data_IF_595815481742
#
_entry.id   IF_595815481742
#
_cell.length_a   1.000
_cell.length_b   1.000
_cell.length_c   1.000
_cell.angle_alpha   90.00
_cell.angle_beta   90.00
_cell.angle_gamma   90.00
#
_symmetry.space_group_name_H-M   'P 1'
#
loop_
_entity.id
_entity.type
_entity.pdbx_description
1 polymer ?
2 water ?
#
# COMPACT_ATOMS: atom_id res chain seq x y z
N UNK A 4 4.99 19.62 7.73
CA UNK A 4 5.34 18.21 8.03
C UNK A 4 5.45 17.96 9.55
N UNK A 5 4.89 16.83 10.02
CA UNK A 5 5.16 16.32 11.35
C UNK A 5 6.65 16.10 11.56
N UNK A 6 7.13 16.32 12.78
CA UNK A 6 8.54 16.09 13.11
C UNK A 6 8.70 14.97 14.11
N UNK A 7 8.04 15.11 15.26
CA UNK A 7 8.08 14.08 16.28
C UNK A 7 6.67 13.52 16.44
N UNK A 8 6.55 12.23 16.17
CA UNK A 8 5.27 11.57 16.05
C UNK A 8 5.06 10.52 17.13
N UNK A 9 3.87 10.51 17.72
CA UNK A 9 3.40 9.39 18.54
C UNK A 9 2.42 8.54 17.74
N UNK A 10 2.64 7.23 17.70
CA UNK A 10 1.77 6.32 16.98
C UNK A 10 1.25 5.25 17.92
N UNK A 11 -0.08 5.20 18.06
CA UNK A 11 -0.74 4.13 18.82
C UNK A 11 -1.36 3.16 17.82
N UNK A 12 -1.18 1.86 18.05
CA UNK A 12 -1.71 0.83 17.14
C UNK A 12 -0.75 0.41 16.04
N UNK A 13 0.55 0.57 16.27
CA UNK A 13 1.54 0.25 15.24
C UNK A 13 1.51 -1.19 14.78
N UNK A 14 0.99 -2.12 15.61
CA UNK A 14 1.02 -3.54 15.22
C UNK A 14 -0.22 -3.98 14.46
N UNK A 15 -1.21 -3.10 14.34
CA UNK A 15 -2.36 -3.38 13.45
C UNK A 15 -1.90 -3.15 12.01
N UNK A 16 -2.66 -3.65 11.04
CA UNK A 16 -2.21 -3.57 9.65
C UNK A 16 -2.05 -2.12 9.17
N UNK A 17 -3.05 -1.28 9.43
CA UNK A 17 -2.93 0.15 9.09
C UNK A 17 -1.72 0.77 9.78
N UNK A 18 -1.57 0.47 11.08
CA UNK A 18 -0.43 0.96 11.85
C UNK A 18 0.92 0.57 11.27
N UNK A 19 1.03 -0.66 10.79
CA UNK A 19 2.29 -1.16 10.23
C UNK A 19 2.61 -0.40 8.95
N UNK A 20 1.63 -0.24 8.06
CA UNK A 20 1.85 0.55 6.85
C UNK A 20 2.23 2.00 7.21
N UNK A 21 1.52 2.58 8.17
CA UNK A 21 1.76 3.97 8.53
C UNK A 21 3.17 4.14 9.12
N UNK A 22 3.55 3.22 10.02
CA UNK A 22 4.88 3.32 10.63
C UNK A 22 5.98 3.24 9.57
N UNK A 23 5.84 2.31 8.64
CA UNK A 23 6.86 2.15 7.60
C UNK A 23 6.96 3.42 6.73
N UNK A 24 5.80 4.04 6.45
CA UNK A 24 5.76 5.33 5.73
C UNK A 24 6.43 6.44 6.54
N UNK A 25 6.03 6.61 7.79
CA UNK A 25 6.60 7.61 8.69
C UNK A 25 8.14 7.51 8.67
N UNK A 26 8.66 6.30 8.85
CA UNK A 26 10.12 6.09 8.92
C UNK A 26 10.85 6.38 7.61
N UNK A 27 10.11 6.40 6.50
CA UNK A 27 10.71 6.67 5.20
C UNK A 27 10.82 8.18 4.90
N UNK A 28 10.12 8.99 5.68
CA UNK A 28 10.08 10.43 5.40
C UNK A 28 11.36 11.12 5.82
N UNK A 29 12.07 11.76 4.87
CA UNK A 29 13.36 12.36 5.26
C UNK A 29 13.29 13.44 6.34
N UNK A 30 12.15 14.11 6.47
CA UNK A 30 12.00 15.20 7.47
C UNK A 30 11.56 14.70 8.84
N UNK A 31 11.24 13.40 8.96
CA UNK A 31 10.81 12.86 10.26
C UNK A 31 11.96 12.93 11.26
N UNK A 32 11.69 13.49 12.44
CA UNK A 32 12.71 13.61 13.49
C UNK A 32 12.73 12.43 14.43
N UNK A 33 11.55 11.95 14.82
CA UNK A 33 11.42 10.87 15.81
C UNK A 33 10.01 10.31 15.75
N UNK A 34 9.88 9.00 15.94
CA UNK A 34 8.57 8.37 16.16
C UNK A 34 8.62 7.53 17.43
N UNK A 35 7.63 7.71 18.28
CA UNK A 35 7.47 6.89 19.46
C UNK A 35 6.30 5.97 19.19
N UNK A 36 6.54 4.66 19.24
CA UNK A 36 5.49 3.69 18.93
C UNK A 36 5.42 2.64 20.04
N UNK A 37 4.68 2.94 21.10
CA UNK A 37 4.48 1.95 22.16
C UNK A 37 3.59 0.84 21.62
N UNK A 38 4.01 -0.41 21.82
CA UNK A 38 3.32 -1.56 21.21
C UNK A 38 3.46 -2.84 22.05
N UNK A 39 2.65 -3.85 21.76
CA UNK A 39 2.72 -5.13 22.49
C UNK A 39 3.82 -6.05 21.96
N UNK A 40 4.45 -5.66 20.85
CA UNK A 40 5.51 -6.44 20.24
C UNK A 40 6.66 -5.55 19.83
N UNK A 41 7.86 -6.12 19.77
CA UNK A 41 9.03 -5.45 19.22
C UNK A 41 8.83 -5.18 17.74
N UNK A 42 9.12 -3.94 17.35
CA UNK A 42 9.20 -3.55 15.97
C UNK A 42 10.68 -3.54 15.60
N UNK A 43 10.99 -3.64 14.31
CA UNK A 43 12.36 -3.56 13.83
C UNK A 43 12.99 -2.25 14.28
N UNK A 44 14.27 -2.31 14.62
CA UNK A 44 14.98 -1.14 15.13
C UNK A 44 15.24 -0.10 14.04
N UNK A 45 15.23 1.16 14.42
CA UNK A 45 15.53 2.25 13.51
C UNK A 45 16.04 3.37 14.41
N UNK A 46 17.09 4.10 13.99
CA UNK A 46 17.64 5.15 14.84
C UNK A 46 16.62 6.21 15.28
N UNK A 47 15.57 6.42 14.49
CA UNK A 47 14.57 7.45 14.81
C UNK A 47 13.35 6.89 15.53
N UNK A 48 13.36 5.59 15.81
CA UNK A 48 12.23 4.92 16.43
C UNK A 48 12.47 4.58 17.90
N UNK A 49 11.55 5.06 18.75
CA UNK A 49 11.50 4.67 20.16
C UNK A 49 10.30 3.75 20.32
N UNK A 50 10.57 2.49 20.66
CA UNK A 50 9.55 1.45 20.66
C UNK A 50 9.51 0.67 21.97
N UNK A 51 8.93 1.29 23.00
CA UNK A 51 8.74 0.54 24.26
C UNK A 51 7.73 -0.59 24.05
N UNK A 52 7.99 -1.76 24.63
CA UNK A 52 7.16 -2.94 24.42
C UNK A 52 6.44 -3.35 25.70
N UNK A 53 5.12 -3.41 25.60
CA UNK A 53 4.25 -3.78 26.72
C UNK A 53 2.85 -3.22 26.52
N UNK A 54 1.97 -3.39 27.51
CA UNK A 54 0.59 -2.88 27.40
C UNK A 54 0.56 -1.36 27.33
N UNK A 55 -0.19 -0.82 26.36
CA UNK A 55 -0.26 0.61 26.08
C UNK A 55 -0.63 1.48 27.28
N UNK A 56 -1.67 1.10 28.03
CA UNK A 56 -2.13 1.91 29.16
C UNK A 56 -1.02 2.15 30.20
N UNK A 57 -0.22 1.12 30.47
CA UNK A 57 0.89 1.22 31.42
C UNK A 57 2.13 1.91 30.82
N UNK A 58 2.28 1.83 29.50
CA UNK A 58 3.40 2.49 28.82
C UNK A 58 3.24 4.01 28.72
N UNK A 59 2.00 4.48 28.57
CA UNK A 59 1.77 5.91 28.27
C UNK A 59 2.44 6.88 29.27
N UNK A 60 2.28 6.63 30.59
CA UNK A 60 2.98 7.45 31.57
C UNK A 60 4.51 7.39 31.47
N UNK A 61 5.06 6.28 31.00
CA UNK A 61 6.51 6.11 30.92
C UNK A 61 7.17 6.85 29.75
N UNK A 62 6.37 7.40 28.83
CA UNK A 62 6.94 8.00 27.63
C UNK A 62 7.67 9.32 27.86
N UNK A 63 8.96 9.31 27.55
CA UNK A 63 9.73 10.54 27.57
C UNK A 63 9.73 11.13 26.17
N UNK A 64 10.20 12.36 26.04
CA UNK A 64 10.27 13.01 24.75
C UNK A 64 9.12 13.96 24.47
N UNK A 65 9.28 14.68 23.36
CA UNK A 65 8.32 15.65 22.87
C UNK A 65 7.63 15.08 21.65
N UNK A 66 6.41 15.53 21.39
CA UNK A 66 5.59 15.11 20.24
C UNK A 66 4.93 16.35 19.67
N UNK A 67 4.85 16.46 18.35
CA UNK A 67 3.98 17.47 17.74
C UNK A 67 2.73 16.86 17.14
N UNK A 68 2.82 15.61 16.69
CA UNK A 68 1.72 14.99 15.94
C UNK A 68 1.48 13.59 16.47
N UNK A 69 0.22 13.22 16.68
CA UNK A 69 -0.11 11.88 17.16
C UNK A 69 -1.12 11.22 16.25
N UNK A 70 -0.99 9.89 16.10
CA UNK A 70 -1.92 9.08 15.30
C UNK A 70 -2.45 7.97 16.15
N UNK A 71 -3.76 7.73 16.07
CA UNK A 71 -4.36 6.58 16.76
C UNK A 71 -5.04 5.67 15.76
N UNK A 72 -4.49 4.46 15.63
CA UNK A 72 -5.00 3.44 14.69
C UNK A 72 -5.59 2.23 15.42
N UNK A 73 -6.14 2.46 16.61
CA UNK A 73 -6.77 1.42 17.43
C UNK A 73 -8.22 1.20 17.03
N UNK A 74 -8.71 -0.03 17.17
CA UNK A 74 -10.11 -0.31 16.98
C UNK A 74 -10.33 -1.81 17.04
N UNK A 75 -11.36 -2.22 17.76
CA UNK A 75 -11.70 -3.64 17.86
C UNK A 75 -13.20 -3.83 17.57
N UNK A 76 -13.74 -4.98 17.97
CA UNK A 76 -15.18 -5.23 17.86
C UNK A 76 -15.64 -5.87 19.16
N UNK A 77 -16.96 -5.89 19.39
CA UNK A 77 -17.48 -6.54 20.61
C UNK A 77 -17.12 -8.02 20.61
N UNK A 78 -17.27 -8.68 19.47
CA UNK A 78 -16.95 -10.10 19.34
C UNK A 78 -15.48 -10.41 19.65
N UNK A 79 -14.55 -9.62 19.10
CA UNK A 79 -13.13 -9.88 19.35
C UNK A 79 -12.68 -9.48 20.75
N UNK A 80 -13.38 -8.50 21.33
CA UNK A 80 -13.02 -8.01 22.67
C UNK A 80 -13.68 -8.84 23.76
N UNK A 81 -14.86 -9.39 23.48
CA UNK A 81 -15.54 -10.31 24.38
C UNK A 81 -16.68 -9.71 25.18
N UNK A 82 -16.77 -8.38 25.20
CA UNK A 82 -17.82 -7.67 25.91
C UNK A 82 -17.88 -6.22 25.44
N UNK A 83 -19.02 -5.58 25.69
CA UNK A 83 -19.15 -4.15 25.42
C UNK A 83 -18.13 -3.35 26.23
N UNK A 84 -17.87 -3.79 27.46
CA UNK A 84 -16.91 -3.11 28.33
C UNK A 84 -15.45 -3.20 27.82
N UNK A 85 -15.07 -4.38 27.34
CA UNK A 85 -13.74 -4.58 26.76
C UNK A 85 -13.59 -3.81 25.43
N UNK A 86 -14.66 -3.77 24.66
CA UNK A 86 -14.67 -2.96 23.46
C UNK A 86 -14.50 -1.47 23.78
N UNK A 87 -15.25 -0.96 24.76
CA UNK A 87 -15.12 0.46 25.13
C UNK A 87 -13.72 0.78 25.59
N UNK A 88 -13.07 -0.14 26.29
CA UNK A 88 -11.70 0.08 26.75
C UNK A 88 -10.73 0.34 25.60
N UNK A 89 -10.88 -0.38 24.49
CA UNK A 89 -9.99 -0.23 23.32
C UNK A 89 -10.39 0.91 22.39
N UNK A 90 -11.70 1.07 22.14
CA UNK A 90 -12.17 2.03 21.16
C UNK A 90 -12.47 3.41 21.73
N UNK A 91 -12.65 3.50 23.05
CA UNK A 91 -12.94 4.79 23.70
C UNK A 91 -11.83 5.19 24.66
N UNK A 92 -11.59 4.37 25.68
CA UNK A 92 -10.68 4.76 26.75
C UNK A 92 -9.26 4.95 26.27
N UNK A 93 -8.75 4.02 25.48
CA UNK A 93 -7.35 4.14 25.06
C UNK A 93 -7.09 5.28 24.10
N UNK A 94 -7.88 5.44 23.04
CA UNK A 94 -7.67 6.61 22.18
C UNK A 94 -7.74 7.93 22.98
N UNK A 95 -8.62 8.02 23.96
CA UNK A 95 -8.69 9.22 24.76
C UNK A 95 -7.43 9.39 25.58
N UNK A 96 -6.93 8.30 26.19
CA UNK A 96 -5.73 8.35 27.01
C UNK A 96 -4.49 8.71 26.19
N UNK A 97 -4.41 8.17 24.97
CA UNK A 97 -3.33 8.52 24.05
C UNK A 97 -3.35 10.03 23.75
N UNK A 98 -4.54 10.56 23.51
CA UNK A 98 -4.71 11.98 23.20
C UNK A 98 -4.28 12.86 24.36
N UNK A 99 -4.71 12.49 25.56
CA UNK A 99 -4.41 13.26 26.77
C UNK A 99 -2.92 13.30 26.99
N UNK A 100 -2.27 12.15 26.85
CA UNK A 100 -0.83 12.06 27.03
C UNK A 100 -0.07 12.82 25.93
N UNK A 101 -0.51 12.69 24.68
CA UNK A 101 0.12 13.40 23.57
C UNK A 101 0.15 14.91 23.83
N UNK A 102 -0.97 15.45 24.31
CA UNK A 102 -1.03 16.89 24.64
C UNK A 102 -0.02 17.25 25.71
N UNK A 103 0.14 16.39 26.71
CA UNK A 103 1.12 16.62 27.78
C UNK A 103 2.54 16.65 27.22
N UNK A 104 2.77 15.91 26.14
CA UNK A 104 4.09 15.80 25.53
C UNK A 104 4.31 16.90 24.48
N UNK A 105 3.31 17.77 24.31
CA UNK A 105 3.43 18.96 23.49
C UNK A 105 2.72 18.92 22.14
N UNK A 106 1.90 17.88 21.93
CA UNK A 106 1.31 17.67 20.62
C UNK A 106 0.34 18.78 20.24
N UNK A 107 0.30 19.13 18.96
CA UNK A 107 -0.63 20.13 18.43
C UNK A 107 -1.69 19.53 17.50
N UNK A 108 -1.46 18.31 16.99
CA UNK A 108 -2.36 17.72 16.00
C UNK A 108 -2.54 16.25 16.30
N UNK A 109 -3.79 15.82 16.49
CA UNK A 109 -4.13 14.41 16.71
C UNK A 109 -4.98 13.94 15.55
N UNK A 110 -4.57 12.82 14.94
CA UNK A 110 -5.32 12.18 13.87
C UNK A 110 -5.78 10.81 14.35
N UNK A 111 -7.09 10.61 14.34
CA UNK A 111 -7.69 9.44 14.95
C UNK A 111 -8.52 8.68 13.92
N UNK A 112 -8.41 7.36 13.91
CA UNK A 112 -9.29 6.54 13.09
C UNK A 112 -10.58 6.27 13.87
N UNK A 113 -11.65 6.88 13.38
CA UNK A 113 -13.01 6.62 13.85
C UNK A 113 -13.68 5.73 12.80
N UNK A 114 -14.92 6.02 12.43
CA UNK A 114 -15.59 5.17 11.43
C UNK A 114 -16.74 5.91 10.80
N UNK A 115 -17.04 5.56 9.55
CA UNK A 115 -18.26 6.02 8.89
C UNK A 115 -19.46 5.87 9.83
N UNK A 116 -20.29 6.90 9.92
CA UNK A 116 -21.50 6.83 10.75
C UNK A 116 -21.32 7.03 12.25
N UNK A 117 -20.09 7.32 12.70
CA UNK A 117 -19.88 7.60 14.11
C UNK A 117 -20.85 8.68 14.57
N UNK A 118 -21.55 8.46 15.69
CA UNK A 118 -22.61 9.38 16.12
C UNK A 118 -23.03 9.00 17.52
N UNK A 119 -22.79 9.88 18.48
CA UNK A 119 -23.07 9.59 19.88
C UNK A 119 -24.56 9.36 20.15
N UNK A 120 -25.42 9.79 19.22
CA UNK A 120 -26.86 9.60 19.39
C UNK A 120 -27.40 8.42 18.58
N UNK A 121 -26.51 7.65 17.96
CA UNK A 121 -26.92 6.46 17.23
C UNK A 121 -27.42 5.35 18.15
N UNK A 122 -28.45 4.64 17.69
CA UNK A 122 -28.91 3.39 18.34
C UNK A 122 -27.96 2.22 18.13
N UNK A 123 -27.00 2.38 17.20
CA UNK A 123 -26.05 1.33 16.90
C UNK A 123 -24.88 1.49 17.88
N UNK A 124 -24.64 0.45 18.68
CA UNK A 124 -23.64 0.50 19.75
C UNK A 124 -22.26 0.92 19.24
N UNK A 125 -21.79 0.25 18.19
CA UNK A 125 -20.46 0.55 17.65
C UNK A 125 -20.38 2.04 17.25
N UNK A 126 -21.36 2.49 16.48
CA UNK A 126 -21.37 3.89 16.00
C UNK A 126 -21.49 4.87 17.16
N UNK A 127 -22.28 4.50 18.17
CA UNK A 127 -22.45 5.34 19.34
C UNK A 127 -21.15 5.56 20.10
N UNK A 128 -20.41 4.48 20.35
CA UNK A 128 -19.14 4.58 21.06
C UNK A 128 -18.14 5.43 20.27
N UNK A 129 -18.09 5.21 18.96
CA UNK A 129 -17.20 6.02 18.12
C UNK A 129 -17.55 7.49 18.19
N UNK A 130 -18.85 7.79 18.17
CA UNK A 130 -19.29 9.18 18.28
C UNK A 130 -18.97 9.78 19.64
N UNK A 131 -19.13 8.99 20.70
CA UNK A 131 -18.80 9.43 22.05
C UNK A 131 -17.31 9.78 22.14
N UNK A 132 -16.47 8.96 21.50
CA UNK A 132 -15.04 9.26 21.47
C UNK A 132 -14.78 10.57 20.73
N UNK A 133 -15.41 10.75 19.57
CA UNK A 133 -15.23 11.99 18.80
C UNK A 133 -15.57 13.22 19.64
N UNK A 134 -16.67 13.15 20.38
CA UNK A 134 -17.09 14.28 21.20
C UNK A 134 -16.10 14.51 22.34
N UNK A 135 -15.65 13.43 22.98
CA UNK A 135 -14.71 13.53 24.09
C UNK A 135 -13.38 14.11 23.62
N UNK A 136 -12.93 13.73 22.43
CA UNK A 136 -11.69 14.30 21.87
C UNK A 136 -11.79 15.80 21.64
N UNK A 137 -12.98 16.26 21.28
CA UNK A 137 -13.19 17.68 21.04
C UNK A 137 -13.20 18.53 22.31
N UNK A 138 -13.14 17.86 23.47
CA UNK A 138 -13.09 18.55 24.76
C UNK A 138 -11.68 18.56 25.37
N UNK A 139 -10.73 17.94 24.69
CA UNK A 139 -9.37 17.82 25.23
C UNK A 139 -8.50 19.07 25.06
N UNK A 140 -8.86 19.94 24.11
CA UNK A 140 -8.10 21.17 23.84
C UNK A 140 -7.10 21.06 22.69
N UNK A 141 -7.40 20.21 21.71
CA UNK A 141 -6.56 20.10 20.51
C UNK A 141 -6.54 21.37 19.67
N UNK A 142 -5.33 21.92 19.40
CA UNK A 142 -5.27 22.97 18.39
C UNK A 142 -5.82 22.47 17.05
N UNK A 143 -5.47 21.23 16.70
CA UNK A 143 -5.93 20.63 15.46
C UNK A 143 -6.29 19.19 15.72
N UNK A 144 -7.44 18.77 15.19
CA UNK A 144 -7.94 17.42 15.40
C UNK A 144 -8.53 16.92 14.09
N UNK A 145 -7.97 15.83 13.56
CA UNK A 145 -8.48 15.26 12.33
C UNK A 145 -9.03 13.88 12.62
N UNK A 146 -10.31 13.70 12.31
CA UNK A 146 -11.01 12.44 12.59
C UNK A 146 -11.34 11.75 11.26
N UNK A 147 -10.69 10.63 11.00
CA UNK A 147 -10.93 9.85 9.79
C UNK A 147 -12.10 8.94 10.03
N UNK A 148 -13.02 8.88 9.06
CA UNK A 148 -14.19 8.01 9.17
C UNK A 148 -14.24 7.04 8.00
N UNK A 149 -13.33 6.06 7.98
CA UNK A 149 -13.32 5.10 6.86
C UNK A 149 -14.57 4.25 6.88
N UNK A 150 -14.90 3.68 5.73
CA UNK A 150 -16.02 2.75 5.62
C UNK A 150 -15.99 1.65 6.68
N UNK A 151 -17.16 1.28 7.16
CA UNK A 151 -17.29 0.22 8.16
C UNK A 151 -16.99 -1.15 7.58
N UNK A 152 -17.24 -1.31 6.29
CA UNK A 152 -17.12 -2.58 5.60
C UNK A 152 -16.36 -2.40 4.31
N UNK A 153 -15.58 -3.41 3.96
CA UNK A 153 -14.86 -3.42 2.68
C UNK A 153 -14.80 -4.83 2.13
N UNK A 154 -14.17 -4.98 0.96
CA UNK A 154 -14.21 -6.24 0.23
C UNK A 154 -15.25 -6.20 -0.86
N UNK A 155 -15.21 -7.20 -1.76
CA UNK A 155 -16.10 -7.22 -2.93
C UNK A 155 -17.58 -7.37 -2.56
N UNK A 156 -17.86 -7.99 -1.41
CA UNK A 156 -19.23 -8.11 -0.92
C UNK A 156 -19.43 -7.43 0.44
N UNK A 157 -18.60 -6.43 0.73
CA UNK A 157 -18.62 -5.73 2.03
C UNK A 157 -18.59 -6.73 3.18
N UNK A 158 -17.75 -7.75 3.04
CA UNK A 158 -17.73 -8.87 3.98
C UNK A 158 -16.66 -8.73 5.06
N UNK A 159 -15.82 -7.71 4.94
CA UNK A 159 -14.74 -7.51 5.90
C UNK A 159 -14.99 -6.25 6.71
N UNK A 160 -14.73 -6.31 8.03
CA UNK A 160 -14.95 -5.13 8.85
C UNK A 160 -13.70 -4.28 8.96
N UNK A 161 -13.90 -2.96 9.00
CA UNK A 161 -12.84 -2.00 9.27
C UNK A 161 -11.87 -2.43 10.39
N UNK A 162 -12.42 -2.90 11.51
CA UNK A 162 -11.56 -3.26 12.65
C UNK A 162 -10.47 -4.30 12.31
N UNK A 163 -10.68 -5.08 11.25
CA UNK A 163 -9.70 -6.09 10.84
C UNK A 163 -8.37 -5.49 10.41
N UNK A 164 -8.38 -4.22 9.97
CA UNK A 164 -7.14 -3.55 9.60
C UNK A 164 -6.68 -2.61 10.70
N UNK A 165 -7.34 -2.69 11.85
CA UNK A 165 -6.95 -1.94 13.02
C UNK A 165 -6.49 -2.95 14.07
N UNK A 166 -7.16 -3.01 15.22
CA UNK A 166 -6.70 -3.88 16.31
C UNK A 166 -7.43 -5.21 16.42
N UNK A 167 -8.32 -5.53 15.46
CA UNK A 167 -9.05 -6.81 15.54
C UNK A 167 -8.95 -7.65 14.27
N UNK A 168 -7.72 -8.05 13.88
CA UNK A 168 -7.58 -8.91 12.73
C UNK A 168 -8.16 -10.28 13.03
N UNK A 169 -8.70 -10.92 12.00
CA UNK A 169 -9.08 -12.32 12.06
C UNK A 169 -8.37 -13.03 10.88
N UNK A 170 -7.33 -13.81 11.19
CA UNK A 170 -6.55 -14.49 10.15
C UNK A 170 -7.11 -15.87 9.81
N UNK A 175 -5.10 -12.10 3.23
CA UNK A 175 -5.82 -10.82 3.31
C UNK A 175 -5.42 -9.83 2.24
N UNK A 176 -5.80 -10.14 1.00
CA UNK A 176 -5.47 -9.32 -0.19
C UNK A 176 -6.06 -7.90 -0.13
N UNK A 177 -7.38 -7.83 0.02
CA UNK A 177 -8.09 -6.55 0.19
C UNK A 177 -7.68 -5.84 1.46
N UNK A 178 -7.32 -6.59 2.49
CA UNK A 178 -6.88 -6.00 3.75
C UNK A 178 -5.63 -5.15 3.57
N UNK A 179 -4.66 -5.68 2.83
CA UNK A 179 -3.42 -4.92 2.59
C UNK A 179 -3.66 -3.66 1.76
N UNK A 180 -4.55 -3.76 0.77
CA UNK A 180 -4.88 -2.59 -0.03
C UNK A 180 -5.54 -1.52 0.85
N UNK A 181 -6.54 -1.91 1.64
CA UNK A 181 -7.26 -0.98 2.48
C UNK A 181 -6.36 -0.34 3.53
N UNK A 182 -5.51 -1.15 4.15
CA UNK A 182 -4.56 -0.61 5.13
C UNK A 182 -3.55 0.34 4.49
N UNK A 183 -3.08 -0.03 3.31
CA UNK A 183 -2.11 0.82 2.63
C UNK A 183 -2.76 2.18 2.31
N UNK A 184 -3.97 2.15 1.77
CA UNK A 184 -4.69 3.36 1.39
C UNK A 184 -4.98 4.23 2.61
N UNK A 185 -5.48 3.62 3.68
CA UNK A 185 -5.82 4.37 4.88
C UNK A 185 -4.59 5.02 5.50
N UNK A 186 -3.47 4.27 5.55
CA UNK A 186 -2.25 4.81 6.10
C UNK A 186 -1.75 6.00 5.27
N UNK A 187 -1.84 5.89 3.95
CA UNK A 187 -1.43 7.00 3.08
C UNK A 187 -2.31 8.23 3.33
N UNK A 188 -3.62 8.01 3.45
CA UNK A 188 -4.54 9.12 3.73
C UNK A 188 -4.21 9.81 5.07
N UNK A 189 -3.90 9.02 6.09
CA UNK A 189 -3.60 9.58 7.41
C UNK A 189 -2.34 10.44 7.36
N UNK A 190 -1.29 9.95 6.68
CA UNK A 190 -0.08 10.76 6.60
C UNK A 190 -0.35 12.06 5.82
N UNK A 191 -1.06 11.95 4.71
CA UNK A 191 -1.36 13.15 3.90
C UNK A 191 -2.16 14.17 4.72
N UNK A 192 -3.09 13.68 5.52
CA UNK A 192 -3.88 14.58 6.38
C UNK A 192 -3.01 15.28 7.42
N UNK A 193 -1.96 14.59 7.86
CA UNK A 193 -1.03 15.16 8.85
C UNK A 193 -0.18 16.29 8.28
N UNK A 194 -0.14 16.42 6.95
CA UNK A 194 0.63 17.48 6.30
C UNK A 194 -0.17 18.76 6.21
N UNK A 195 -1.48 18.66 6.42
CA UNK A 195 -2.37 19.79 6.20
C UNK A 195 -2.47 20.62 7.47
N UNK A 196 -1.93 21.83 7.40
CA UNK A 196 -1.89 22.72 8.55
C UNK A 196 -3.23 23.43 8.71
N UNK A 197 -3.76 23.37 9.92
CA UNK A 197 -5.07 23.91 10.20
C UNK A 197 -5.29 24.13 11.68
N UNK A 198 -6.44 24.70 11.99
CA UNK A 198 -6.88 24.91 13.35
C UNK A 198 -8.28 24.33 13.41
N UNK A 199 -8.60 23.65 14.50
CA UNK A 199 -9.96 23.16 14.72
C UNK A 199 -10.11 21.71 14.32
N UNK A 200 -11.36 21.33 14.06
CA UNK A 200 -11.72 19.92 13.88
C UNK A 200 -12.12 19.64 12.45
N UNK A 201 -11.62 18.54 11.89
CA UNK A 201 -12.00 18.11 10.55
C UNK A 201 -12.41 16.65 10.58
N UNK A 202 -13.57 16.34 10.04
CA UNK A 202 -14.02 14.96 9.85
C UNK A 202 -13.84 14.59 8.38
N UNK A 203 -13.09 13.52 8.12
CA UNK A 203 -12.72 13.14 6.76
C UNK A 203 -13.46 11.85 6.43
N UNK A 204 -14.41 11.96 5.50
CA UNK A 204 -15.29 10.84 5.22
C UNK A 204 -14.68 9.86 4.23
N UNK A 205 -15.34 8.73 4.05
CA UNK A 205 -14.77 7.63 3.27
C UNK A 205 -14.36 8.00 1.84
N UNK A 206 -15.18 8.78 1.12
CA UNK A 206 -14.81 9.18 -0.26
C UNK A 206 -13.57 10.07 -0.27
N UNK A 207 -13.45 10.93 0.75
CA UNK A 207 -12.28 11.81 0.85
C UNK A 207 -11.05 10.97 1.14
N UNK A 208 -11.17 10.02 2.07
CA UNK A 208 -10.06 9.14 2.39
C UNK A 208 -9.64 8.30 1.18
N UNK A 209 -10.59 7.90 0.35
CA UNK A 209 -10.29 7.14 -0.87
C UNK A 209 -9.44 7.98 -1.82
N UNK A 210 -9.83 9.25 -2.00
CA UNK A 210 -9.10 10.13 -2.91
C UNK A 210 -7.69 10.38 -2.38
N UNK A 211 -7.58 10.63 -1.08
CA UNK A 211 -6.28 10.87 -0.47
C UNK A 211 -5.41 9.61 -0.45
N UNK A 212 -6.04 8.47 -0.21
CA UNK A 212 -5.31 7.21 -0.06
C UNK A 212 -4.92 6.58 -1.38
N UNK A 213 -5.81 6.64 -2.36
CA UNK A 213 -5.59 5.97 -3.65
C UNK A 213 -5.10 6.91 -4.73
N UNK A 214 -5.45 8.18 -4.62
CA UNK A 214 -5.17 9.14 -5.70
C UNK A 214 -3.73 9.61 -5.68
N UNK A 215 -3.32 10.25 -6.77
CA UNK A 215 -1.99 10.83 -6.85
C UNK A 215 -1.83 12.02 -5.91
N UNK B 4 -2.05 11.42 -17.98
CA UNK B 4 -2.33 10.06 -17.41
C UNK B 4 -2.44 9.01 -18.53
N UNK B 5 -2.01 7.77 -18.25
CA UNK B 5 -2.43 6.64 -19.06
C UNK B 5 -3.96 6.61 -19.17
N UNK B 6 -4.46 6.15 -20.31
CA UNK B 6 -5.91 6.10 -20.53
C UNK B 6 -6.36 4.65 -20.67
N UNK B 7 -5.74 3.94 -21.60
CA UNK B 7 -6.05 2.54 -21.86
C UNK B 7 -4.80 1.73 -21.54
N UNK B 8 -4.94 0.85 -20.56
CA UNK B 8 -3.80 0.18 -19.92
C UNK B 8 -3.86 -1.33 -20.13
N UNK B 9 -2.72 -1.91 -20.51
CA UNK B 9 -2.56 -3.36 -20.48
C UNK B 9 -1.75 -3.75 -19.26
N UNK B 10 -2.26 -4.68 -18.45
CA UNK B 10 -1.55 -5.09 -17.26
C UNK B 10 -1.32 -6.57 -17.31
N UNK B 11 -0.05 -6.97 -17.30
CA UNK B 11 0.31 -8.38 -17.17
C UNK B 11 0.75 -8.65 -15.76
N UNK B 12 0.17 -9.66 -15.14
CA UNK B 12 0.52 -10.06 -13.79
C UNK B 12 -0.45 -9.62 -12.71
N UNK B 13 -1.73 -9.46 -13.07
CA UNK B 13 -2.72 -9.01 -12.10
C UNK B 13 -2.92 -9.97 -10.92
N UNK B 14 -2.54 -11.24 -11.09
CA UNK B 14 -2.66 -12.20 -9.99
C UNK B 14 -1.50 -12.18 -9.00
N UNK B 15 -0.40 -11.51 -9.35
CA UNK B 15 0.70 -11.30 -8.39
C UNK B 15 0.35 -10.14 -7.49
N UNK B 16 1.01 -10.03 -6.35
CA UNK B 16 0.57 -9.04 -5.36
C UNK B 16 0.77 -7.60 -5.86
N UNK B 17 1.90 -7.32 -6.51
CA UNK B 17 2.13 -5.97 -7.06
C UNK B 17 1.05 -5.65 -8.09
N UNK B 18 0.77 -6.60 -9.00
CA UNK B 18 -0.26 -6.37 -10.01
C UNK B 18 -1.65 -6.20 -9.42
N UNK B 19 -1.93 -6.88 -8.31
CA UNK B 19 -3.20 -6.75 -7.61
C UNK B 19 -3.39 -5.35 -7.06
N UNK B 20 -2.38 -4.84 -6.36
CA UNK B 20 -2.41 -3.46 -5.87
C UNK B 20 -2.47 -2.47 -7.02
N UNK B 21 -1.68 -2.71 -8.08
CA UNK B 21 -1.67 -1.77 -9.19
C UNK B 21 -3.03 -1.74 -9.88
N UNK B 22 -3.65 -2.91 -10.09
CA UNK B 22 -4.95 -2.95 -10.76
C UNK B 22 -5.99 -2.20 -9.96
N UNK B 23 -6.03 -2.44 -8.65
CA UNK B 23 -7.01 -1.79 -7.77
C UNK B 23 -6.81 -0.28 -7.84
N UNK B 24 -5.57 0.14 -7.87
CA UNK B 24 -5.27 1.56 -7.91
C UNK B 24 -5.70 2.19 -9.24
N UNK B 25 -5.28 1.57 -10.36
CA UNK B 25 -5.62 2.01 -11.73
C UNK B 25 -7.14 2.19 -11.85
N UNK B 26 -7.89 1.22 -11.36
CA UNK B 26 -9.36 1.24 -11.49
C UNK B 26 -10.04 2.33 -10.66
N UNK B 27 -9.30 2.90 -9.71
CA UNK B 27 -9.83 4.00 -8.91
C UNK B 27 -9.50 5.38 -9.52
N UNK B 28 -8.61 5.42 -10.52
CA UNK B 28 -8.22 6.69 -11.13
C UNK B 28 -9.36 7.21 -12.01
N UNK B 29 -9.86 8.42 -11.70
CA UNK B 29 -10.98 8.96 -12.47
C UNK B 29 -10.73 9.09 -13.96
N UNK B 30 -9.47 9.24 -14.38
CA UNK B 30 -9.12 9.42 -15.81
C UNK B 30 -8.90 8.11 -16.59
N UNK B 31 -8.89 6.98 -15.90
CA UNK B 31 -8.66 5.70 -16.57
C UNK B 31 -9.84 5.39 -17.49
N UNK B 32 -9.56 5.13 -18.76
CA UNK B 32 -10.59 4.78 -19.72
C UNK B 32 -10.86 3.27 -19.75
N UNK B 33 -9.80 2.46 -19.71
CA UNK B 33 -9.95 1.01 -19.82
C UNK B 33 -8.69 0.33 -19.33
N UNK B 34 -8.84 -0.84 -18.71
CA UNK B 34 -7.70 -1.72 -18.42
C UNK B 34 -7.98 -3.13 -18.95
N UNK B 35 -7.00 -3.68 -19.64
CA UNK B 35 -7.06 -5.05 -20.11
C UNK B 35 -6.07 -5.82 -19.25
N UNK B 36 -6.59 -6.82 -18.54
CA UNK B 36 -5.76 -7.61 -17.63
C UNK B 36 -5.93 -9.10 -17.95
N UNK B 37 -5.15 -9.60 -18.92
CA UNK B 37 -5.19 -11.04 -19.16
C UNK B 37 -4.56 -11.73 -17.96
N UNK B 38 -5.23 -12.75 -17.44
CA UNK B 38 -4.80 -13.35 -16.18
C UNK B 38 -5.05 -14.84 -16.13
N UNK B 39 -4.33 -15.51 -15.24
CA UNK B 39 -4.45 -16.95 -15.06
C UNK B 39 -5.70 -17.32 -14.25
N UNK B 40 -6.35 -16.32 -13.66
CA UNK B 40 -7.58 -16.54 -12.89
C UNK B 40 -8.56 -15.42 -13.23
N UNK B 41 -9.85 -15.68 -12.97
CA UNK B 41 -10.88 -14.65 -13.11
C UNK B 41 -10.74 -13.61 -12.00
N UNK B 42 -10.83 -12.34 -12.39
CA UNK B 42 -10.72 -11.22 -11.46
C UNK B 42 -12.12 -10.67 -11.19
N UNK B 43 -12.25 -9.87 -10.13
CA UNK B 43 -13.51 -9.20 -9.84
C UNK B 43 -13.92 -8.32 -11.02
N UNK B 44 -15.21 -8.28 -11.30
CA UNK B 44 -15.71 -7.54 -12.46
C UNK B 44 -15.69 -6.05 -12.22
N UNK B 45 -15.48 -5.28 -13.28
CA UNK B 45 -15.50 -3.83 -13.22
C UNK B 45 -15.84 -3.30 -14.62
N UNK B 46 -16.67 -2.23 -14.71
CA UNK B 46 -17.09 -1.72 -16.02
C UNK B 46 -15.95 -1.38 -16.99
N UNK B 47 -14.81 -0.97 -16.44
CA UNK B 47 -13.63 -0.56 -17.22
C UNK B 47 -12.61 -1.67 -17.42
N UNK B 48 -12.90 -2.86 -16.88
CA UNK B 48 -11.94 -3.97 -16.89
C UNK B 48 -12.31 -5.05 -17.90
N UNK B 49 -11.39 -5.29 -18.83
CA UNK B 49 -11.46 -6.43 -19.76
C UNK B 49 -10.50 -7.49 -19.22
N UNK B 50 -11.05 -8.65 -18.85
CA UNK B 50 -10.27 -9.69 -18.17
C UNK B 50 -10.36 -11.06 -18.86
N UNK B 51 -9.61 -11.25 -19.96
CA UNK B 51 -9.54 -12.59 -20.55
C UNK B 51 -8.79 -13.49 -19.60
N UNK B 52 -9.21 -14.76 -19.52
CA UNK B 52 -8.64 -15.67 -18.55
C UNK B 52 -8.05 -16.90 -19.26
N UNK B 53 -6.84 -17.28 -18.86
CA UNK B 53 -6.13 -18.40 -19.47
C UNK B 53 -4.63 -18.15 -19.47
N UNK B 54 -3.85 -19.07 -20.08
CA UNK B 54 -2.40 -18.90 -20.18
C UNK B 54 -2.07 -17.64 -20.97
N UNK B 55 -1.12 -16.87 -20.47
CA UNK B 55 -0.86 -15.54 -21.03
C UNK B 55 -0.47 -15.62 -22.50
N UNK B 56 0.34 -16.61 -22.86
CA UNK B 56 0.76 -16.78 -24.25
C UNK B 56 -0.41 -17.02 -25.18
N UNK B 57 -1.41 -17.78 -24.72
CA UNK B 57 -2.65 -18.04 -25.48
C UNK B 57 -3.49 -16.77 -25.64
N UNK B 58 -3.52 -15.95 -24.59
CA UNK B 58 -4.40 -14.78 -24.57
C UNK B 58 -3.90 -13.61 -25.43
N UNK B 59 -2.58 -13.41 -25.47
CA UNK B 59 -2.03 -12.19 -26.07
C UNK B 59 -2.49 -11.91 -27.51
N UNK B 60 -2.37 -12.89 -28.43
CA UNK B 60 -2.80 -12.63 -29.81
C UNK B 60 -4.30 -12.37 -29.94
N UNK B 61 -5.08 -12.75 -28.93
CA UNK B 61 -6.53 -12.65 -28.99
C UNK B 61 -7.07 -11.37 -28.39
N UNK B 62 -6.21 -10.56 -27.78
CA UNK B 62 -6.63 -9.32 -27.16
C UNK B 62 -7.15 -8.35 -28.21
N UNK B 63 -8.31 -7.76 -27.97
CA UNK B 63 -8.79 -6.72 -28.86
C UNK B 63 -8.74 -5.39 -28.15
N UNK B 64 -8.80 -4.33 -28.92
CA UNK B 64 -8.78 -3.00 -28.35
C UNK B 64 -7.45 -2.31 -28.51
N UNK B 65 -7.45 -1.05 -28.08
CA UNK B 65 -6.31 -0.15 -28.13
C UNK B 65 -5.70 -0.04 -26.74
N UNK B 66 -4.39 0.24 -26.71
CA UNK B 66 -3.64 0.44 -25.47
C UNK B 66 -2.71 1.64 -25.66
N UNK B 67 -2.52 2.47 -24.64
CA UNK B 67 -1.44 3.45 -24.67
C UNK B 67 -0.29 3.10 -23.73
N UNK B 68 -0.58 2.40 -22.64
CA UNK B 68 0.42 2.16 -21.60
C UNK B 68 0.32 0.70 -21.18
N UNK B 69 1.47 0.04 -21.03
CA UNK B 69 1.49 -1.34 -20.59
C UNK B 69 2.40 -1.50 -19.38
N UNK B 70 2.00 -2.40 -18.49
CA UNK B 70 2.79 -2.75 -17.29
C UNK B 70 3.02 -4.24 -17.25
N UNK B 71 4.23 -4.65 -16.89
CA UNK B 71 4.50 -6.07 -16.72
C UNK B 71 5.06 -6.33 -15.33
N UNK B 72 4.34 -7.14 -14.57
CA UNK B 72 4.63 -7.42 -13.16
C UNK B 72 4.80 -8.92 -12.92
N UNK B 73 5.49 -9.57 -13.86
CA UNK B 73 5.75 -11.01 -13.81
C UNK B 73 7.10 -11.28 -13.20
N UNK B 74 7.21 -12.41 -12.51
CA UNK B 74 8.52 -12.87 -12.07
C UNK B 74 8.44 -14.13 -11.23
N UNK B 75 9.45 -14.98 -11.40
CA UNK B 75 9.59 -16.20 -10.60
C UNK B 75 11.05 -16.36 -10.17
N UNK B 76 11.39 -17.51 -9.63
CA UNK B 76 12.78 -17.82 -9.31
C UNK B 76 13.17 -19.08 -10.08
N UNK B 77 14.47 -19.28 -10.25
CA UNK B 77 14.98 -20.47 -10.90
C UNK B 77 14.45 -21.71 -10.20
N UNK B 78 14.52 -21.70 -8.88
CA UNK B 78 14.16 -22.87 -8.10
C UNK B 78 12.67 -23.16 -8.17
N UNK B 79 11.86 -22.11 -8.11
CA UNK B 79 10.41 -22.26 -8.19
C UNK B 79 9.96 -22.71 -9.58
N UNK B 80 10.63 -22.19 -10.61
CA UNK B 80 10.27 -22.56 -11.98
C UNK B 80 10.68 -24.00 -12.24
N UNK B 81 11.82 -24.40 -11.68
CA UNK B 81 12.29 -25.79 -11.74
C UNK B 81 13.19 -26.12 -12.92
N UNK B 82 13.37 -25.16 -13.82
CA UNK B 82 14.23 -25.37 -15.00
C UNK B 82 14.60 -24.02 -15.60
N UNK B 83 15.67 -23.99 -16.37
CA UNK B 83 16.06 -22.76 -17.04
C UNK B 83 14.99 -22.31 -18.03
N UNK B 84 14.41 -23.25 -18.76
CA UNK B 84 13.33 -22.96 -19.73
C UNK B 84 12.06 -22.39 -19.07
N UNK B 85 11.64 -22.97 -17.95
CA UNK B 85 10.44 -22.48 -17.26
C UNK B 85 10.69 -21.10 -16.66
N UNK B 86 11.90 -20.86 -16.18
CA UNK B 86 12.27 -19.54 -15.66
C UNK B 86 12.28 -18.50 -16.78
N UNK B 87 12.95 -18.82 -17.88
CA UNK B 87 12.99 -17.94 -19.03
C UNK B 87 11.58 -17.63 -19.55
N UNK B 88 10.67 -18.60 -19.49
CA UNK B 88 9.30 -18.35 -19.95
C UNK B 88 8.65 -17.18 -19.22
N UNK B 89 8.76 -17.16 -17.89
CA UNK B 89 8.12 -16.15 -17.05
C UNK B 89 8.90 -14.84 -17.06
N UNK B 90 10.22 -14.96 -16.99
CA UNK B 90 11.08 -13.79 -16.77
C UNK B 90 11.70 -13.20 -18.04
N UNK B 91 11.54 -13.88 -19.16
CA UNK B 91 12.01 -13.34 -20.44
C UNK B 91 10.94 -13.41 -21.54
N UNK B 92 10.46 -14.62 -21.82
CA UNK B 92 9.59 -14.81 -22.99
C UNK B 92 8.29 -14.05 -22.87
N UNK B 93 7.64 -14.16 -21.72
CA UNK B 93 6.34 -13.51 -21.57
C UNK B 93 6.43 -11.98 -21.50
N UNK B 94 7.36 -11.42 -20.69
CA UNK B 94 7.48 -9.95 -20.76
C UNK B 94 7.80 -9.42 -22.15
N UNK B 95 8.58 -10.17 -22.93
CA UNK B 95 8.90 -9.75 -24.30
C UNK B 95 7.64 -9.82 -25.17
N UNK B 96 6.87 -10.90 -25.02
CA UNK B 96 5.65 -11.09 -25.85
C UNK B 96 4.60 -10.04 -25.50
N UNK B 97 4.51 -9.69 -24.22
CA UNK B 97 3.58 -8.65 -23.79
C UNK B 97 3.93 -7.34 -24.44
N UNK B 98 5.22 -7.00 -24.46
CA UNK B 98 5.67 -5.76 -25.08
C UNK B 98 5.39 -5.74 -26.57
N UNK B 99 5.70 -6.86 -27.24
CA UNK B 99 5.50 -6.94 -28.68
C UNK B 99 4.02 -6.70 -29.01
N UNK B 100 3.14 -7.38 -28.28
CA UNK B 100 1.70 -7.28 -28.52
C UNK B 100 1.20 -5.87 -28.17
N UNK B 101 1.68 -5.30 -27.06
CA UNK B 101 1.26 -3.97 -26.64
C UNK B 101 1.54 -2.94 -27.72
N UNK B 102 2.73 -3.02 -28.33
CA UNK B 102 3.05 -2.12 -29.45
C UNK B 102 2.09 -2.28 -30.64
N UNK B 103 1.73 -3.51 -30.95
CA UNK B 103 0.73 -3.77 -32.03
C UNK B 103 -0.62 -3.11 -31.72
N UNK B 104 -0.95 -3.01 -30.43
CA UNK B 104 -2.23 -2.46 -29.99
C UNK B 104 -2.18 -0.94 -29.82
N UNK B 105 -1.04 -0.34 -30.17
CA UNK B 105 -0.89 1.12 -30.18
C UNK B 105 -0.13 1.72 -29.01
N UNK B 106 0.45 0.88 -28.15
CA UNK B 106 1.06 1.38 -26.92
C UNK B 106 2.27 2.28 -27.20
N UNK B 107 2.46 3.28 -26.34
CA UNK B 107 3.61 4.19 -26.43
C UNK B 107 4.59 4.10 -25.25
N UNK B 108 4.16 3.50 -24.14
CA UNK B 108 5.01 3.43 -22.94
C UNK B 108 4.83 2.06 -22.30
N UNK B 109 5.94 1.37 -22.08
CA UNK B 109 5.95 0.08 -21.39
C UNK B 109 6.76 0.22 -20.14
N UNK B 110 6.17 -0.21 -19.03
CA UNK B 110 6.84 -0.23 -17.71
C UNK B 110 6.98 -1.67 -17.23
N UNK B 111 8.21 -2.09 -16.98
CA UNK B 111 8.52 -3.48 -16.68
C UNK B 111 9.24 -3.61 -15.37
N UNK B 112 8.82 -4.57 -14.56
CA UNK B 112 9.55 -4.93 -13.36
C UNK B 112 10.67 -5.90 -13.71
N UNK B 113 11.89 -5.39 -13.61
CA UNK B 113 13.10 -6.17 -13.77
C UNK B 113 13.67 -6.40 -12.36
N UNK B 114 14.98 -6.30 -12.17
CA UNK B 114 15.56 -6.56 -10.87
C UNK B 114 16.92 -5.87 -10.75
N UNK B 115 17.26 -5.49 -9.53
CA UNK B 115 18.59 -4.95 -9.22
C UNK B 115 19.65 -5.91 -9.78
N UNK B 116 20.64 -5.35 -10.47
CA UNK B 116 21.76 -6.15 -10.95
C UNK B 116 21.54 -6.83 -12.30
N UNK B 117 20.39 -6.60 -12.94
CA UNK B 117 20.16 -7.15 -14.26
C UNK B 117 21.29 -6.72 -15.20
N UNK B 118 21.85 -7.68 -15.94
CA UNK B 118 23.03 -7.43 -16.77
C UNK B 118 23.22 -8.63 -17.69
N UNK B 119 23.04 -8.41 -19.00
CA UNK B 119 23.13 -9.49 -19.97
C UNK B 119 24.53 -10.12 -20.01
N UNK B 120 25.53 -9.42 -19.46
CA UNK B 120 26.90 -9.96 -19.41
C UNK B 120 27.29 -10.57 -18.06
N UNK B 121 26.33 -10.72 -17.15
CA UNK B 121 26.58 -11.29 -15.83
C UNK B 121 26.75 -12.80 -15.93
N UNK B 122 27.59 -13.34 -15.04
CA UNK B 122 27.74 -14.78 -14.92
C UNK B 122 26.62 -15.42 -14.11
N UNK B 123 25.90 -14.60 -13.33
CA UNK B 123 24.78 -15.06 -12.53
C UNK B 123 23.59 -15.22 -13.48
N UNK B 124 23.11 -16.44 -13.62
CA UNK B 124 22.05 -16.77 -14.59
C UNK B 124 20.85 -15.84 -14.45
N UNK B 125 20.37 -15.65 -13.21
CA UNK B 125 19.23 -14.78 -12.97
C UNK B 125 19.50 -13.40 -13.54
N UNK B 126 20.64 -12.83 -13.19
CA UNK B 126 20.99 -11.48 -13.65
C UNK B 126 21.12 -11.40 -15.16
N UNK B 127 21.68 -12.45 -15.76
CA UNK B 127 21.85 -12.52 -17.21
C UNK B 127 20.52 -12.51 -17.96
N UNK B 128 19.59 -13.37 -17.57
CA UNK B 128 18.26 -13.42 -18.19
C UNK B 128 17.55 -12.07 -18.06
N UNK B 129 17.59 -11.49 -16.88
CA UNK B 129 16.92 -10.21 -16.68
C UNK B 129 17.53 -9.12 -17.59
N UNK B 130 18.85 -9.11 -17.70
CA UNK B 130 19.54 -8.14 -18.56
C UNK B 130 19.26 -8.38 -20.03
N UNK B 131 19.21 -9.66 -20.42
CA UNK B 131 18.84 -10.02 -21.80
C UNK B 131 17.43 -9.52 -22.14
N UNK B 132 16.50 -9.63 -21.19
CA UNK B 132 15.17 -9.07 -21.38
C UNK B 132 15.25 -7.57 -21.61
N UNK B 133 15.97 -6.89 -20.74
CA UNK B 133 16.09 -5.43 -20.86
C UNK B 133 16.65 -5.02 -22.22
N UNK B 134 17.66 -5.75 -22.71
CA UNK B 134 18.25 -5.39 -23.99
C UNK B 134 17.26 -5.66 -25.12
N UNK B 135 16.56 -6.80 -25.06
CA UNK B 135 15.59 -7.14 -26.09
C UNK B 135 14.45 -6.15 -26.13
N UNK B 136 14.01 -5.68 -24.96
CA UNK B 136 12.95 -4.66 -24.95
C UNK B 136 13.36 -3.38 -25.67
N UNK B 137 14.63 -3.02 -25.53
CA UNK B 137 15.16 -1.83 -26.20
C UNK B 137 15.26 -1.97 -27.72
N UNK B 138 15.00 -3.17 -28.24
CA UNK B 138 15.01 -3.38 -29.70
C UNK B 138 13.60 -3.39 -30.30
N UNK B 139 12.57 -3.30 -29.47
CA UNK B 139 11.20 -3.42 -29.96
C UNK B 139 10.64 -2.17 -30.64
N UNK B 140 11.22 -1.02 -30.33
CA UNK B 140 10.74 0.26 -30.89
C UNK B 140 9.84 1.08 -29.96
N UNK B 141 10.03 0.93 -28.64
CA UNK B 141 9.28 1.73 -27.66
C UNK B 141 9.57 3.23 -27.74
N UNK B 142 8.54 4.07 -27.94
CA UNK B 142 8.79 5.49 -27.76
C UNK B 142 9.26 5.81 -26.34
N UNK B 143 8.70 5.10 -25.35
CA UNK B 143 9.12 5.25 -23.98
C UNK B 143 9.14 3.90 -23.28
N UNK B 144 10.22 3.64 -22.56
CA UNK B 144 10.41 2.36 -21.89
C UNK B 144 10.97 2.63 -20.50
N UNK B 145 10.26 2.21 -19.47
CA UNK B 145 10.70 2.38 -18.10
C UNK B 145 10.91 1.01 -17.47
N UNK B 146 12.12 0.80 -16.95
CA UNK B 146 12.50 -0.48 -16.39
C UNK B 146 12.82 -0.30 -14.91
N UNK B 147 11.99 -0.87 -14.05
CA UNK B 147 12.14 -0.79 -12.61
C UNK B 147 13.06 -1.90 -12.16
N UNK B 148 14.01 -1.59 -11.29
CA UNK B 148 14.93 -2.61 -10.79
C UNK B 148 14.89 -2.70 -9.27
N UNK B 149 13.84 -3.30 -8.72
CA UNK B 149 13.76 -3.40 -7.25
C UNK B 149 14.81 -4.31 -6.68
N UNK B 150 15.09 -4.09 -5.39
CA UNK B 150 15.98 -4.96 -4.63
C UNK B 150 15.48 -6.40 -4.66
N UNK B 151 16.41 -7.34 -4.55
CA UNK B 151 16.10 -8.75 -4.64
C UNK B 151 15.47 -9.28 -3.34
N UNK B 152 15.78 -8.61 -2.23
CA UNK B 152 15.24 -8.96 -0.93
C UNK B 152 14.62 -7.72 -0.31
N UNK B 153 13.59 -7.92 0.50
CA UNK B 153 12.94 -6.83 1.21
C UNK B 153 12.44 -7.31 2.55
N UNK B 154 12.00 -6.36 3.37
CA UNK B 154 11.44 -6.66 4.68
C UNK B 154 12.32 -6.15 5.81
N UNK B 155 11.88 -6.35 7.06
CA UNK B 155 12.65 -5.85 8.20
C UNK B 155 14.03 -6.50 8.34
N UNK B 156 14.15 -7.78 7.95
CA UNK B 156 15.45 -8.45 7.98
C UNK B 156 15.98 -8.81 6.59
N UNK B 157 15.39 -8.20 5.54
CA UNK B 157 15.70 -8.58 4.15
C UNK B 157 15.44 -10.07 3.94
N UNK B 158 14.33 -10.57 4.46
CA UNK B 158 14.03 -12.01 4.45
C UNK B 158 13.11 -12.51 3.31
N UNK B 159 12.55 -11.59 2.54
CA UNK B 159 11.63 -11.97 1.46
C UNK B 159 12.21 -11.71 0.08
N UNK B 160 11.96 -12.62 -0.86
CA UNK B 160 12.43 -12.45 -2.24
C UNK B 160 11.42 -11.61 -3.03
N UNK B 161 11.97 -10.75 -3.87
CA UNK B 161 11.17 -9.92 -4.77
C UNK B 161 10.10 -10.73 -5.53
N UNK B 162 10.45 -11.90 -6.04
CA UNK B 162 9.48 -12.71 -6.79
C UNK B 162 8.17 -13.01 -6.06
N UNK B 163 8.20 -13.04 -4.73
CA UNK B 163 7.00 -13.29 -3.94
C UNK B 163 5.91 -12.21 -4.03
N UNK B 164 6.26 -11.05 -4.58
CA UNK B 164 5.25 -10.03 -4.86
C UNK B 164 4.99 -9.84 -6.35
N UNK B 165 5.51 -10.77 -7.17
CA UNK B 165 5.28 -10.71 -8.60
C UNK B 165 4.43 -11.91 -9.02
N UNK B 166 4.05 -11.95 -10.28
CA UNK B 166 3.14 -12.99 -10.76
C UNK B 166 3.88 -14.14 -11.42
N UNK B 167 3.50 -15.37 -11.06
CA UNK B 167 4.09 -16.58 -11.61
C UNK B 167 2.97 -17.63 -11.67
N UNK B 168 3.13 -18.65 -12.53
CA UNK B 168 2.07 -19.66 -12.66
C UNK B 168 2.14 -20.76 -11.59
N UNK B 169 2.32 -20.36 -10.34
CA UNK B 169 2.59 -21.26 -9.21
C UNK B 169 1.39 -22.14 -8.82
N UNK B 174 1.59 -14.71 0.55
CA UNK B 174 2.26 -13.48 1.01
C UNK B 174 1.78 -13.09 2.41
N UNK B 175 2.59 -12.30 3.10
CA UNK B 175 2.24 -11.78 4.42
C UNK B 175 2.11 -10.28 4.43
N UNK B 176 2.06 -9.71 5.64
CA UNK B 176 1.82 -8.27 5.80
C UNK B 176 2.93 -7.42 5.18
N UNK B 177 4.17 -7.89 5.25
CA UNK B 177 5.29 -7.14 4.69
C UNK B 177 5.30 -7.18 3.17
N UNK B 178 4.84 -8.31 2.61
CA UNK B 178 4.62 -8.43 1.17
C UNK B 178 3.65 -7.36 0.70
N UNK B 179 2.57 -7.16 1.46
CA UNK B 179 1.59 -6.13 1.12
C UNK B 179 2.16 -4.72 1.13
N UNK B 180 3.00 -4.41 2.11
CA UNK B 180 3.65 -3.09 2.15
C UNK B 180 4.49 -2.90 0.89
N UNK B 181 5.34 -3.88 0.59
CA UNK B 181 6.24 -3.78 -0.55
C UNK B 181 5.48 -3.70 -1.88
N UNK B 182 4.46 -4.54 -2.04
CA UNK B 182 3.65 -4.54 -3.27
C UNK B 182 2.92 -3.24 -3.44
N UNK B 183 2.37 -2.71 -2.34
CA UNK B 183 1.68 -1.44 -2.40
C UNK B 183 2.63 -0.36 -2.89
N UNK B 184 3.83 -0.33 -2.32
CA UNK B 184 4.79 0.71 -2.66
C UNK B 184 5.27 0.58 -4.11
N UNK B 185 5.57 -0.65 -4.54
CA UNK B 185 6.05 -0.85 -5.91
C UNK B 185 4.96 -0.45 -6.91
N UNK B 186 3.72 -0.78 -6.59
CA UNK B 186 2.60 -0.41 -7.46
C UNK B 186 2.46 1.12 -7.54
N UNK B 187 2.61 1.81 -6.40
CA UNK B 187 2.57 3.27 -6.43
C UNK B 187 3.70 3.85 -7.29
N UNK B 188 4.89 3.28 -7.17
CA UNK B 188 6.02 3.77 -7.96
C UNK B 188 5.77 3.55 -9.45
N UNK B 189 5.24 2.39 -9.80
CA UNK B 189 4.98 2.10 -11.22
C UNK B 189 3.96 3.07 -11.81
N UNK B 190 2.88 3.33 -11.07
CA UNK B 190 1.89 4.30 -11.59
C UNK B 190 2.49 5.69 -11.73
N UNK B 191 3.23 6.14 -10.72
CA UNK B 191 3.86 7.47 -10.77
C UNK B 191 4.78 7.56 -11.98
N UNK B 192 5.54 6.50 -12.24
CA UNK B 192 6.45 6.48 -13.40
C UNK B 192 5.69 6.58 -14.72
N UNK B 193 4.49 6.00 -14.74
CA UNK B 193 3.61 6.05 -15.92
C UNK B 193 3.03 7.44 -16.22
N UNK B 194 3.11 8.34 -15.24
CA UNK B 194 2.65 9.72 -15.42
C UNK B 194 3.72 10.59 -16.05
N UNK B 195 4.94 10.09 -16.11
CA UNK B 195 6.06 10.86 -16.66
C UNK B 195 5.96 10.94 -18.18
N UNK B 196 5.97 12.16 -18.69
CA UNK B 196 6.12 12.39 -20.11
C UNK B 196 7.60 12.22 -20.41
N UNK B 197 7.90 11.74 -21.61
CA UNK B 197 9.28 11.52 -22.01
C UNK B 197 9.42 10.58 -23.18
N UNK B 198 10.62 10.56 -23.74
CA UNK B 198 10.97 9.62 -24.79
C UNK B 198 12.21 8.89 -24.32
N UNK B 199 12.35 7.64 -24.77
CA UNK B 199 13.56 6.89 -24.52
C UNK B 199 13.44 5.92 -23.36
N UNK B 200 14.58 5.54 -22.81
CA UNK B 200 14.69 4.45 -21.85
C UNK B 200 15.11 5.01 -20.50
N UNK B 201 14.41 4.60 -19.45
CA UNK B 201 14.76 4.97 -18.09
C UNK B 201 14.84 3.73 -17.22
N UNK B 202 15.96 3.59 -16.52
CA UNK B 202 16.13 2.55 -15.52
C UNK B 202 15.91 3.20 -14.17
N UNK B 203 15.06 2.59 -13.35
CA UNK B 203 14.73 3.14 -12.03
C UNK B 203 15.22 2.17 -10.95
N UNK B 204 16.24 2.59 -10.22
CA UNK B 204 16.89 1.69 -9.27
C UNK B 204 16.15 1.67 -7.93
N UNK B 205 16.55 0.73 -7.08
CA UNK B 205 15.87 0.47 -5.82
C UNK B 205 15.62 1.72 -4.95
N UNK B 206 16.65 2.55 -4.76
CA UNK B 206 16.51 3.76 -3.92
C UNK B 206 15.45 4.70 -4.49
N UNK B 207 15.45 4.83 -5.82
CA UNK B 207 14.52 5.72 -6.50
C UNK B 207 13.11 5.16 -6.38
N UNK B 208 12.97 3.85 -6.53
CA UNK B 208 11.67 3.19 -6.40
C UNK B 208 11.11 3.35 -5.00
N UNK B 209 11.97 3.26 -4.00
CA UNK B 209 11.55 3.45 -2.60
C UNK B 209 11.01 4.85 -2.41
N UNK B 210 11.74 5.84 -2.89
CA UNK B 210 11.31 7.22 -2.78
C UNK B 210 9.98 7.46 -3.51
N UNK B 211 9.84 6.94 -4.72
CA UNK B 211 8.60 7.15 -5.47
C UNK B 211 7.45 6.38 -4.86
N UNK B 212 7.73 5.18 -4.36
CA UNK B 212 6.70 4.31 -3.82
C UNK B 212 6.18 4.78 -2.48
N UNK B 213 7.08 5.25 -1.63
CA UNK B 213 6.66 5.76 -0.33
C UNK B 213 6.04 7.14 -0.42
N UNK B 214 6.60 7.99 -1.28
CA UNK B 214 6.18 9.39 -1.32
C UNK B 214 5.17 9.80 -2.37
N UNK B 215 4.85 8.91 -3.32
CA UNK B 215 3.90 9.28 -4.38
C UNK B 215 2.66 8.38 -4.47
#
# INVERSE_FOLDING_TARGET
MHSTPKRVLLAGATGLTGEHLLDRILSEPTLAKVIAPARKALAEHPRLDNPVGPLAELLPQLDGSIDTAFCCLGTTIKEAGSEEAFRAVDFDLPLAVGKRALEMGARHYLVVSALGADAKSSIFYNRVKGELEQALQEQGWPQLTIARPSLLFGPREEFRLAEILAAPIARILPGKYHGIEACDLARALWRLALEEGKGVRFVESDELRKLGKGS
MHSTPKRVLLAGATGLTGEHLLDRILSEPTLAKVIAPARKALAEHPRLDNPVGPLAELLPQLDGSIDTAFCCLGTTIKEAGSEEAFRAVDFDLPLAVGKRALEMGARHYLVVSALGADAKSSIFYNRVKGELEQALQEQGWPQLTIARPSLLFGPREEFRLAEILAAPIARILPGKYHGIEACDLARALWRLALEEGKGVRFVESDELRKLGKGS
#
